data_IF_069931527431
#
_entry.id   IF_069931527431
#
_cell.length_a   1.000
_cell.length_b   1.000
_cell.length_c   1.000
_cell.angle_alpha   90.00
_cell.angle_beta   90.00
_cell.angle_gamma   90.00
#
_symmetry.space_group_name_H-M   'P 1'
#
loop_
_entity.id
_entity.type
_entity.pdbx_description
1 polymer ?
#
# COMPACT_ATOMS: atom_id res chain seq x y z
N UNK A 1 9.52 -48.65 22.89
CA UNK A 1 9.86 -47.81 22.31
C UNK A 1 9.16 -47.30 20.99
N UNK A 2 8.23 -46.33 20.67
CA UNK A 2 7.61 -46.17 19.36
C UNK A 2 7.83 -44.34 19.44
N UNK A 3 7.73 -44.14 17.75
CA UNK A 3 7.63 -42.78 17.45
C UNK A 3 6.96 -42.42 17.06
N UNK A 4 6.11 -41.59 17.84
CA UNK A 4 4.64 -41.24 17.42
C UNK A 4 5.16 -39.98 16.06
N UNK A 5 4.68 -40.48 14.82
CA UNK A 5 4.14 -39.66 13.51
C UNK A 5 2.82 -38.96 14.06
N UNK A 6 3.03 -37.86 14.74
CA UNK A 6 1.59 -37.25 14.36
C UNK A 6 1.96 -35.41 14.83
N UNK A 7 2.40 -34.78 13.59
CA UNK A 7 2.29 -33.33 14.06
C UNK A 7 3.06 -32.63 12.40
N UNK A 8 2.27 -33.40 11.88
CA UNK A 8 2.35 -32.66 10.47
C UNK A 8 1.52 -31.95 10.11
N UNK A 9 0.38 -31.80 10.14
CA UNK A 9 -1.11 -30.93 10.26
C UNK A 9 -0.94 -29.55 10.12
N UNK A 10 -0.24 -29.65 11.40
CA UNK A 10 0.14 -27.90 11.88
C UNK A 10 1.08 -27.26 11.17
N UNK A 11 2.24 -27.59 10.14
CA UNK A 11 2.80 -26.90 9.43
C UNK A 11 2.03 -26.18 8.02
N UNK A 12 1.43 -26.70 7.53
CA UNK A 12 0.42 -26.58 6.14
C UNK A 12 -0.64 -25.11 6.13
N UNK A 13 -1.05 -24.75 7.55
CA UNK A 13 -1.50 -23.92 7.64
C UNK A 13 -1.33 -22.40 7.43
N UNK A 14 0.04 -21.85 7.20
CA UNK A 14 0.38 -20.53 6.65
C UNK A 14 0.25 -20.36 4.88
N UNK A 15 -0.45 -19.45 4.31
CA UNK A 15 -0.08 -19.36 3.05
C UNK A 15 -1.72 -19.90 2.32
N UNK A 16 -2.94 -19.40 2.52
CA UNK A 16 -3.75 -19.23 1.93
C UNK A 16 -3.43 -18.11 0.49
N UNK A 17 -3.81 -18.21 -1.01
CA UNK A 17 -3.99 -17.52 -1.36
C UNK A 17 -4.52 -16.90 -1.80
N UNK A 18 -5.19 -15.58 -1.33
CA UNK A 18 -6.44 -14.59 -1.52
C UNK A 18 -6.32 -14.06 -2.26
N UNK A 19 -7.23 -14.89 -3.65
CA UNK A 19 -7.59 -14.27 -5.41
C UNK A 19 -8.10 -12.94 -5.18
N UNK A 20 -8.57 -12.30 -4.24
CA UNK A 20 -8.91 -11.04 -4.28
C UNK A 20 -7.62 -9.91 -4.27
N UNK A 21 -6.49 -10.27 -3.51
CA UNK A 21 -5.53 -9.71 -3.46
C UNK A 21 -4.74 -9.48 -4.68
N UNK A 22 -4.69 -10.86 -5.52
CA UNK A 22 -4.27 -11.02 -6.85
C UNK A 22 -5.03 -10.32 -8.17
N UNK A 23 -6.12 -9.63 -7.86
CA UNK A 23 -7.28 -8.97 -8.66
C UNK A 23 -6.94 -7.87 -7.70
N UNK A 24 -6.36 -7.38 -7.01
CA UNK A 24 -6.52 -5.78 -6.89
C UNK A 24 -4.54 -5.56 -7.51
N UNK A 25 -3.50 -6.67 -7.23
CA UNK A 25 -2.51 -6.44 -7.97
C UNK A 25 -2.84 -6.12 -9.82
N UNK A 26 -3.89 -6.47 -10.71
CA UNK A 26 -4.18 -7.05 -11.93
C UNK A 26 -4.90 -5.52 -12.31
N UNK A 27 -5.78 -4.56 -10.90
CA UNK A 27 -6.34 -4.37 -11.52
C UNK A 27 -5.23 -2.47 -11.66
N UNK A 28 -4.46 -2.64 -10.94
CA UNK A 28 -3.57 -1.61 -10.63
C UNK A 28 -2.69 -1.62 -11.98
N UNK A 29 -2.30 -2.73 -12.27
CA UNK A 29 -1.26 -2.54 -13.55
C UNK A 29 -2.63 -2.70 -14.81
N UNK A 30 -3.00 -2.99 -14.78
CA UNK A 30 -4.35 -3.05 -16.00
C UNK A 30 -4.48 -1.47 -16.03
N UNK A 31 -5.07 -0.86 -15.24
CA UNK A 31 -4.96 0.89 -14.92
C UNK A 31 -3.78 1.64 -15.60
N UNK A 32 -2.29 1.08 -15.00
CA UNK A 32 -1.30 2.11 -15.65
C UNK A 32 -1.20 1.79 -17.09
N UNK A 33 -2.10 0.63 -17.35
CA UNK A 33 -1.48 -0.16 -18.93
C UNK A 33 -2.52 0.86 -19.48
N UNK A 34 -3.69 1.04 -19.33
CA UNK A 34 -4.72 1.62 -19.81
C UNK A 34 -4.20 3.17 -20.14
N UNK A 35 -3.96 3.89 -18.41
CA UNK A 35 -3.73 5.40 -18.83
C UNK A 35 -2.40 5.52 -20.12
N UNK A 36 -1.34 4.15 -19.92
CA UNK A 36 -0.14 4.30 -21.15
C UNK A 36 -0.22 4.25 -22.19
N UNK A 37 -1.83 4.03 -22.35
CA UNK A 37 -2.22 3.44 -23.97
C UNK A 37 -3.15 5.30 -24.51
N UNK A 38 -3.58 5.78 -23.40
CA UNK A 38 -4.45 6.81 -23.52
C UNK A 38 -3.60 8.46 -23.58
N UNK A 39 -3.38 8.49 -25.24
CA UNK A 39 -2.58 9.83 -25.26
C UNK A 39 -3.23 11.02 -24.38
N UNK A 40 -4.20 10.67 -24.37
CA UNK A 40 -5.19 12.52 -23.70
C UNK A 40 -4.59 12.45 -21.91
N UNK A 41 -4.85 11.09 -21.66
CA UNK A 41 -4.40 11.34 -19.95
C UNK A 41 -3.06 11.81 -19.35
N UNK A 42 -1.78 11.30 -20.24
CA UNK A 42 -0.40 11.73 -19.89
C UNK A 42 -0.15 11.33 -21.32
N UNK A 43 -0.04 12.48 -22.01
CA UNK A 43 0.68 12.98 -22.90
C UNK A 43 2.27 12.66 -23.28
N UNK A 44 2.90 12.34 -24.03
CA UNK A 44 4.47 11.78 -24.16
C UNK A 44 5.28 11.54 -22.95
N UNK A 45 4.28 10.85 -21.90
CA UNK A 45 4.37 10.36 -21.08
C UNK A 45 4.46 9.13 -20.41
N UNK A 46 5.28 7.99 -19.90
CA UNK A 46 4.83 6.95 -19.89
C UNK A 46 4.94 6.53 -18.46
N UNK A 47 4.18 5.85 -17.30
CA UNK A 47 3.89 5.58 -16.05
C UNK A 47 4.72 4.07 -15.77
N UNK A 48 5.42 4.26 -14.78
CA UNK A 48 6.22 2.73 -14.45
C UNK A 48 6.04 2.51 -13.16
N UNK A 49 5.18 0.97 -12.94
CA UNK A 49 4.68 0.44 -12.24
C UNK A 49 5.88 -0.80 -11.34
N UNK A 50 5.79 -0.81 -9.80
CA UNK A 50 6.39 -1.63 -8.84
C UNK A 50 5.39 -2.16 -8.00
N UNK A 51 5.70 -3.58 -7.45
CA UNK A 51 4.48 -4.49 -6.98
C UNK A 51 5.42 -4.41 -5.90
N UNK A 52 5.05 -4.35 -4.39
CA UNK A 52 5.93 -5.39 -3.44
C UNK A 52 4.80 -5.76 -2.04
N UNK A 53 4.39 -6.85 -1.69
CA UNK A 53 3.60 -7.45 -0.82
C UNK A 53 4.26 -7.20 0.65
N UNK A 54 3.27 -7.01 1.39
CA UNK A 54 3.21 -7.12 2.39
C UNK A 54 3.15 -8.33 3.95
N UNK A 55 2.13 -9.22 2.50
CA UNK A 55 1.59 -10.26 3.22
C UNK A 55 0.28 -9.77 4.95
N UNK A 56 0.37 -9.22 4.85
CA UNK A 56 -0.80 -8.47 5.69
C UNK A 56 0.06 -8.34 7.48
N UNK A 57 1.48 -8.10 6.61
CA UNK A 57 2.38 -7.76 8.34
C UNK A 57 2.75 -6.89 8.15
N UNK A 58 2.77 -5.62 9.70
CA UNK A 58 3.15 -4.06 8.97
C UNK A 58 4.64 -4.11 8.82
N UNK A 59 5.61 -5.08 9.76
CA UNK A 59 6.73 -5.24 9.38
C UNK A 59 7.46 -5.44 8.31
N UNK A 60 6.42 -5.95 7.21
CA UNK A 60 7.17 -6.64 6.46
C UNK A 60 6.13 -5.31 5.49
N UNK A 61 5.69 -4.60 6.08
CA UNK A 61 5.35 -3.41 5.09
C UNK A 61 6.12 -2.55 4.81
N UNK A 62 6.69 -1.92 6.16
CA UNK A 62 7.78 -1.39 6.19
C UNK A 62 8.91 -1.82 4.98
N UNK A 63 9.37 -2.77 5.05
CA UNK A 63 10.89 -3.57 4.33
C UNK A 63 10.02 -3.50 2.90
N UNK A 64 8.56 -3.74 2.42
CA UNK A 64 7.75 -2.97 1.12
C UNK A 64 8.18 -2.01 0.73
N UNK A 65 8.31 -0.99 1.55
CA UNK A 65 8.39 0.39 1.32
C UNK A 65 9.76 0.97 0.95
N UNK A 66 10.29 0.52 1.88
CA UNK A 66 11.93 0.58 1.66
C UNK A 66 11.82 0.54 0.58
N UNK A 67 11.88 -0.81 -0.16
CA UNK A 67 11.91 -1.48 -1.30
C UNK A 67 11.92 -0.51 -2.31
N UNK A 68 10.27 -0.58 -2.76
CA UNK A 68 10.23 0.61 -3.09
C UNK A 68 10.76 1.68 -3.19
N UNK A 69 11.36 2.23 -2.24
CA UNK A 69 11.32 3.90 -2.18
C UNK A 69 12.63 3.96 -2.82
N UNK A 70 13.63 2.95 -2.39
CA UNK A 70 15.37 2.86 -2.48
C UNK A 70 15.61 1.81 -3.77
N UNK A 71 14.01 1.07 -4.30
CA UNK A 71 14.38 -0.09 -5.84
C UNK A 71 15.58 -1.08 -5.38
N UNK A 72 15.92 -0.89 -3.49
CA UNK A 72 16.47 -2.84 -3.37
C UNK A 72 17.78 -2.70 -3.87
N UNK A 73 18.57 -1.01 -4.00
CA UNK A 73 19.46 -0.58 -4.29
C UNK A 73 20.18 0.05 -3.28
N UNK A 74 20.77 -0.83 -2.34
CA UNK A 74 21.96 -0.91 -1.30
C UNK A 74 21.53 -0.04 0.16
N UNK A 75 22.50 0.14 0.81
CA UNK A 75 21.52 0.71 2.17
C UNK A 75 21.04 1.87 2.31
N UNK A 76 19.19 1.72 2.38
CA UNK A 76 18.59 2.76 2.04
C UNK A 76 18.89 4.22 3.20
N UNK A 77 19.20 4.59 3.93
CA UNK A 77 19.74 5.29 5.24
C UNK A 77 21.08 6.22 4.15
N UNK A 78 22.15 5.73 2.92
CA UNK A 78 23.28 6.67 2.78
C UNK A 78 22.66 7.33 1.58
N UNK A 79 22.86 8.70 1.36
CA UNK A 79 22.66 9.87 0.17
C UNK A 79 22.90 8.86 -0.65
N UNK A 80 22.20 8.85 -1.78
CA UNK A 80 22.42 8.37 -3.19
C UNK A 80 21.72 9.51 -3.99
N UNK A 81 22.58 10.29 -4.96
CA UNK A 81 22.37 11.84 -5.50
C UNK A 81 22.28 10.83 -7.15
N UNK A 82 20.84 9.93 -7.37
CA UNK A 82 20.70 9.26 -8.65
C UNK A 82 19.80 10.04 -9.73
N UNK A 83 20.29 10.62 -10.37
CA UNK A 83 19.30 11.29 -11.89
C UNK A 83 18.40 10.00 -12.23
N UNK A 84 17.55 9.32 -11.42
CA UNK A 84 16.71 8.84 -12.05
C UNK A 84 15.20 8.78 -11.72
N UNK A 85 14.48 7.82 -12.27
CA UNK A 85 12.96 7.90 -12.08
C UNK A 85 12.58 8.05 -10.70
N UNK A 86 12.10 8.99 -9.41
CA UNK A 86 11.41 8.76 -8.65
C UNK A 86 10.22 8.51 -8.00
N UNK A 87 9.74 7.52 -7.28
CA UNK A 87 8.79 7.03 -6.74
C UNK A 87 7.78 8.22 -6.42
N UNK A 88 6.80 7.92 -7.53
CA UNK A 88 5.75 9.53 -7.45
C UNK A 88 4.70 9.53 -6.11
N UNK A 89 3.98 8.00 -6.07
CA UNK A 89 3.12 7.67 -5.20
C UNK A 89 2.86 6.19 -5.24
N UNK A 90 2.48 5.76 -3.70
CA UNK A 90 2.30 4.41 -3.68
C UNK A 90 0.84 3.93 -3.26
N UNK A 91 0.69 3.44 -4.01
CA UNK A 91 -1.28 2.71 -3.88
C UNK A 91 -1.34 1.84 -2.73
N UNK A 92 -2.04 1.45 -1.73
CA UNK A 92 -1.62 0.85 -0.43
C UNK A 92 -1.98 1.36 0.36
N UNK A 93 -1.93 0.70 1.59
CA UNK A 93 -1.87 -0.71 1.84
C UNK A 93 -3.55 -1.04 2.06
N UNK A 94 -3.57 -2.48 2.29
CA UNK A 94 -5.34 -3.19 2.09
C UNK A 94 -5.28 -2.87 3.97
N UNK A 95 -4.55 -3.20 4.44
CA UNK A 95 -5.13 -2.93 6.60
C UNK A 95 -4.33 -1.57 6.71
N UNK A 96 -5.12 -1.26 7.90
CA UNK A 96 -4.65 0.00 8.63
C UNK A 96 -3.68 -0.06 9.28
N UNK A 97 -2.84 -1.16 10.07
CA UNK A 97 -1.69 -1.43 10.52
C UNK A 97 -0.53 -1.23 9.39
N UNK A 98 -0.66 -1.94 8.32
CA UNK A 98 -0.05 -1.58 7.25
C UNK A 98 0.33 0.01 6.84
N UNK A 99 -0.62 -0.06 6.42
CA UNK A 99 -0.89 1.49 6.06
C UNK A 99 -0.19 2.38 6.84
N UNK A 100 -0.35 2.15 8.62
CA UNK A 100 0.28 3.27 9.61
C UNK A 100 1.79 2.95 8.94
N UNK A 101 2.11 1.86 8.84
CA UNK A 101 3.47 2.06 8.88
C UNK A 101 4.07 2.10 7.39
N UNK A 102 3.57 2.10 6.66
CA UNK A 102 3.96 2.94 5.19
C UNK A 102 3.66 3.98 5.32
N UNK A 103 2.90 4.60 6.11
CA UNK A 103 2.53 6.33 6.16
C UNK A 103 3.88 6.79 6.77
N UNK A 104 4.29 6.27 7.90
CA UNK A 104 5.23 6.90 9.14
C UNK A 104 6.24 6.81 8.06
N UNK A 105 6.79 5.93 6.83
CA UNK A 105 7.95 6.05 6.09
C UNK A 105 7.87 7.08 5.49
N UNK A 106 7.12 6.69 4.58
CA UNK A 106 6.22 7.84 2.99
C UNK A 106 6.35 9.25 3.50
N UNK A 107 6.10 9.47 4.78
CA UNK A 107 5.80 10.60 5.01
C UNK A 107 6.96 11.55 5.11
N UNK A 108 7.87 10.63 5.54
CA UNK A 108 9.84 11.29 5.92
C UNK A 108 10.35 11.99 4.30
N UNK A 109 9.61 11.06 3.33
CA UNK A 109 10.06 11.49 1.75
C UNK A 109 9.04 11.73 1.14
N UNK A 110 8.41 12.50 1.76
CA UNK A 110 7.06 13.35 1.14
C UNK A 110 6.53 12.48 -0.26
N UNK A 111 6.37 10.99 -0.26
CA UNK A 111 5.64 10.39 -1.16
C UNK A 111 4.33 10.44 -0.60
N UNK A 112 2.98 10.53 -1.31
CA UNK A 112 1.96 10.63 -1.49
C UNK A 112 1.95 8.83 -1.17
N UNK A 113 0.67 7.90 -0.34
CA UNK A 113 0.30 7.08 -0.24
C UNK A 113 -1.40 7.12 -0.30
N UNK A 114 -1.97 6.34 -1.32
CA UNK A 114 -3.51 6.25 -1.53
C UNK A 114 -3.87 5.29 -0.78
N UNK A 115 -4.49 4.83 -0.05
CA UNK A 115 -5.38 3.71 0.56
C UNK A 115 -6.39 3.58 -0.20
N UNK A 116 -6.39 2.06 -0.37
CA UNK A 116 -8.37 1.54 -1.03
C UNK A 116 -8.69 0.73 0.07
N UNK A 117 -8.20 0.69 0.91
CA UNK A 117 -9.00 -0.56 2.14
C UNK A 117 -8.57 -0.10 3.43
N UNK A 118 -7.57 0.51 3.98
CA UNK A 118 -7.64 1.05 5.34
C UNK A 118 -8.68 2.05 6.01
N UNK A 119 -8.96 1.84 6.83
CA UNK A 119 -10.32 2.56 7.58
C UNK A 119 -10.22 2.63 9.20
N UNK A 120 -8.97 2.86 9.59
CA UNK A 120 -8.69 3.23 10.95
C UNK A 120 -8.64 4.91 11.08
N UNK A 121 -10.08 5.26 11.84
CA UNK A 121 -9.62 6.81 12.08
C UNK A 121 -8.44 7.54 12.29
N UNK A 122 -7.52 6.93 12.52
CA UNK A 122 -5.98 7.71 13.00
C UNK A 122 -5.30 8.16 11.69
N UNK A 123 -6.03 7.56 10.55
CA UNK A 123 -5.09 7.90 9.22
C UNK A 123 -5.87 9.07 8.95
N UNK A 124 -7.13 10.12 9.32
CA UNK A 124 -7.30 10.82 8.59
C UNK A 124 -6.84 12.01 9.68
N UNK A 125 -6.03 11.90 10.51
CA UNK A 125 -5.57 13.09 10.91
C UNK A 125 -3.90 13.64 9.91
N UNK A 126 -4.20 14.47 9.37
CA UNK A 126 -3.40 14.84 8.74
C UNK A 126 -2.20 15.99 8.97
N UNK A 127 -2.60 16.51 10.91
CA UNK A 127 -1.04 16.66 11.43
C UNK A 127 0.04 15.56 11.46
N UNK A 128 -0.26 14.28 11.84
CA UNK A 128 0.17 12.67 11.68
C UNK A 128 0.74 12.11 10.59
N UNK A 129 -0.17 12.55 9.22
CA UNK A 129 0.31 11.78 8.30
C UNK A 129 -0.79 12.81 7.05
N UNK A 130 0.54 13.89 6.89
CA UNK A 130 0.11 14.51 5.92
C UNK A 130 -0.01 14.39 4.39
N UNK A 131 0.45 13.19 4.14
CA UNK A 131 0.70 12.63 2.36
C UNK A 131 -0.07 11.29 2.50
N UNK A 132 -1.06 10.62 3.25
CA UNK A 132 -2.21 9.78 3.54
C UNK A 132 -3.33 10.25 2.63
N UNK A 133 -3.65 9.38 1.78
CA UNK A 133 -5.08 9.85 1.16
C UNK A 133 -5.78 8.88 0.88
N UNK A 134 -7.03 8.28 1.27
CA UNK A 134 -7.95 6.80 0.59
C UNK A 134 -8.66 7.27 -0.49
N UNK A 135 -8.71 6.06 -0.91
CA UNK A 135 -9.64 6.08 -2.66
C UNK A 135 -10.83 5.42 -1.75
N UNK A 136 -11.32 5.39 -0.64
CA UNK A 136 -13.00 4.84 0.24
C UNK A 136 -13.81 5.75 0.75
N UNK A 137 -14.94 5.85 0.54
CA UNK A 137 -15.52 6.45 1.17
C UNK A 137 -15.03 7.21 2.87
N UNK A 138 -15.80 8.25 2.52
CA UNK A 138 -15.13 8.88 4.15
C UNK A 138 -16.70 7.81 5.16
N UNK A 139 -17.11 7.44 5.75
CA UNK A 139 -17.66 6.97 6.37
C UNK A 139 -18.20 7.69 8.00
N UNK A 140 -18.30 9.14 7.56
CA UNK A 140 -18.87 10.00 8.85
C UNK A 140 -20.53 9.93 7.88
N UNK A 141 -21.50 9.40 9.64
CA UNK A 141 -22.86 9.16 8.69
C UNK A 141 -23.41 11.02 8.64
N UNK A 142 -24.00 10.95 7.70
CA UNK A 142 -25.21 12.36 7.65
C UNK A 142 -25.32 12.25 8.75
N UNK A 143 -25.54 13.82 9.76
CA UNK A 143 -26.39 13.74 10.74
C UNK A 143 -27.29 14.48 10.14
N UNK A 144 -28.01 14.32 9.72
CA UNK A 144 -29.56 14.61 9.86
C UNK A 144 -30.45 15.31 10.74
N UNK A 145 -29.80 16.59 10.61
CA UNK A 145 -30.18 17.43 11.39
C UNK A 145 -32.33 17.92 11.54
N UNK A 146 -32.38 16.89 12.47
CA UNK A 146 -33.85 17.20 12.59
C UNK A 146 -34.35 18.60 13.27
N UNK A 147 -34.66 19.04 11.95
CA UNK A 147 -35.32 20.15 12.54
C UNK A 147 -36.90 19.76 13.11
N UNK A 148 -37.42 19.96 14.26
CA UNK A 148 -38.40 19.88 15.24
C UNK A 148 -39.01 21.04 14.33
N UNK A 149 -40.37 21.03 13.84
CA UNK A 149 -41.02 22.21 13.43
C UNK A 149 -42.39 22.01 14.22
#
# INVERSE_FOLDING_TARGET
MQVGFSNWGHFLLAFSIIPKNYQHVLAFLFAIHEINKDNKLLPNTTLGSAVAGDFFSAWRACKATLKLLFKSRGNSLNYYCEKGASLLAVIGALTSPSSIQMANVLSTYKVPQLSYGSFDPVLSDQTQFPFFFRMIPNEEPHKTESHED
#
